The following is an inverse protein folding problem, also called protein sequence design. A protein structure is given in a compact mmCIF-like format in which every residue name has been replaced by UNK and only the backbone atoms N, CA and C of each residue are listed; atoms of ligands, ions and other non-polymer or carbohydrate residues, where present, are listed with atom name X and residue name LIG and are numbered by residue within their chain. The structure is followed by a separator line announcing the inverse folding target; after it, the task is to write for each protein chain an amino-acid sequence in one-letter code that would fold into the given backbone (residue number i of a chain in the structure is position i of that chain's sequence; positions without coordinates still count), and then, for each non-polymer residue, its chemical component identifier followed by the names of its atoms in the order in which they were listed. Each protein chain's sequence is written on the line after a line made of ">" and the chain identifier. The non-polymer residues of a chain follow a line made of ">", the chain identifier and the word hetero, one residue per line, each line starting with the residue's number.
data_IF_377186022471
#
_entry.id   IF_377186022471
#
_cell.length_a   1.000
_cell.length_b   1.000
_cell.length_c   1.000
_cell.angle_alpha   90.00
_cell.angle_beta   90.00
_cell.angle_gamma   90.00
#
_symmetry.space_group_name_H-M   'P 1'
#
loop_
_entity.id
_entity.type
_entity.pdbx_description
1 polymer ?
#
# COMPACT_ATOMS: atom_id res chain seq x y z
N UNK A 1 15.27 -14.83 2.47
CA UNK A 1 16.08 -13.59 2.11
C UNK A 1 15.75 -13.13 3.03
N UNK A 2 17.31 -12.72 3.98
CA UNK A 2 17.27 -11.68 5.09
C UNK A 2 17.45 -11.02 4.64
N UNK A 3 16.77 -9.76 5.26
CA UNK A 3 17.58 -7.79 5.05
C UNK A 3 19.01 -7.97 5.49
N UNK A 4 19.24 -9.12 5.87
CA UNK A 4 20.99 -8.75 5.60
C UNK A 4 21.75 -9.04 4.44
N UNK A 5 20.87 -10.31 3.53
CA UNK A 5 21.64 -10.19 2.00
C UNK A 5 21.32 -9.44 1.86
N UNK A 6 20.27 -8.62 1.71
CA UNK A 6 19.78 -7.09 0.87
C UNK A 6 20.81 -6.38 1.21
N UNK A 7 21.17 -6.39 2.43
CA UNK A 7 22.03 -5.24 3.17
C UNK A 7 23.19 -5.71 2.54
N UNK A 8 23.83 -6.82 2.16
CA UNK A 8 25.24 -6.89 2.01
C UNK A 8 24.91 -6.63 0.38
N UNK A 9 24.53 -7.24 -0.52
CA UNK A 9 24.18 -6.94 -2.20
C UNK A 9 24.26 -5.20 -2.28
N UNK A 10 23.57 -4.89 -1.38
CA UNK A 10 23.28 -3.02 -1.52
C UNK A 10 24.83 -2.44 -0.90
N UNK A 11 25.48 -2.86 0.45
CA UNK A 11 26.66 -2.64 0.48
C UNK A 11 28.34 -2.85 -0.96
N UNK A 12 27.67 -3.76 -1.07
CA UNK A 12 28.66 -4.32 -2.37
C UNK A 12 28.82 -2.99 -3.44
N UNK A 13 27.11 -2.77 -3.99
CA UNK A 13 26.72 -1.66 -4.81
C UNK A 13 27.77 -0.24 -4.47
N UNK A 14 26.85 -0.22 -3.43
CA UNK A 14 27.37 1.48 -2.78
C UNK A 14 28.46 1.76 -2.07
N UNK A 15 29.40 0.75 -2.34
CA UNK A 15 30.44 1.13 -1.30
C UNK A 15 30.16 1.21 -0.10
N UNK A 16 31.58 1.77 0.72
CA UNK A 16 31.42 1.58 2.17
C UNK A 16 30.64 2.38 2.97
N UNK A 17 29.75 2.96 2.34
CA UNK A 17 28.36 3.73 3.02
C UNK A 17 27.51 3.05 3.75
N UNK A 18 27.77 2.82 5.08
CA UNK A 18 26.91 1.73 5.99
C UNK A 18 25.29 2.11 6.18
N UNK A 19 25.32 3.37 6.00
CA UNK A 19 23.67 3.95 6.14
C UNK A 19 22.87 4.58 4.95
N UNK A 20 24.05 4.60 3.97
CA UNK A 20 23.21 4.44 2.59
C UNK A 20 22.82 3.11 1.85
N UNK A 21 23.78 2.21 2.56
CA UNK A 21 22.97 0.57 2.18
C UNK A 21 21.78 0.18 2.38
N UNK A 22 21.45 0.99 4.46
CA UNK A 22 20.26 0.85 5.07
C UNK A 22 19.66 1.11 4.41
N UNK A 23 19.35 2.87 4.37
CA UNK A 23 18.34 3.48 3.60
C UNK A 23 17.74 3.21 2.56
N UNK A 24 18.43 2.35 1.18
CA UNK A 24 18.23 2.09 0.63
C UNK A 24 17.38 0.66 0.16
N UNK A 25 18.50 -0.71 1.44
CA UNK A 25 17.69 -1.43 1.86
C UNK A 25 16.30 -1.55 2.38
N UNK A 26 15.78 -0.80 3.00
CA UNK A 26 14.79 0.54 3.89
C UNK A 26 13.93 0.99 2.52
N UNK A 27 14.42 1.39 1.84
CA UNK A 27 13.13 1.89 0.28
C UNK A 27 12.96 0.53 -0.64
N UNK A 28 13.54 -0.21 -0.46
CA UNK A 28 13.44 -0.83 -1.49
C UNK A 28 12.27 -2.27 -1.43
N UNK A 29 12.63 -2.48 0.45
CA UNK A 29 11.85 -3.27 1.00
C UNK A 29 10.35 -2.35 1.28
N UNK A 30 10.51 -1.51 1.41
CA UNK A 30 9.09 -0.43 1.57
C UNK A 30 8.48 -0.07 -0.01
N UNK A 31 9.37 0.32 -0.53
CA UNK A 31 8.76 0.05 -1.81
C UNK A 31 8.10 -1.38 -2.79
N UNK A 32 8.53 -2.26 -2.13
CA UNK A 32 7.89 -3.85 -2.36
C UNK A 32 6.92 -3.87 -1.88
N UNK A 33 6.95 -3.68 -0.78
CA UNK A 33 5.25 -3.72 0.42
C UNK A 33 4.20 -3.05 -0.06
N UNK A 34 5.01 -1.68 -0.26
CA UNK A 34 4.15 -0.85 -1.11
C UNK A 34 3.23 -1.16 -2.63
N UNK A 35 3.76 -1.72 -3.90
CA UNK A 35 3.50 -2.21 -4.54
C UNK A 35 2.69 -3.40 -4.52
N UNK A 36 2.92 -4.69 -3.21
CA UNK A 36 2.06 -5.68 -3.04
C UNK A 36 0.93 -4.92 -2.90
N UNK A 37 0.60 -3.92 -1.70
CA UNK A 37 -0.67 -3.81 -0.98
C UNK A 37 -1.29 -2.98 -2.62
N UNK A 38 -0.91 -2.01 -3.39
CA UNK A 38 -1.25 -1.45 -4.45
C UNK A 38 -1.84 -2.27 -5.22
N UNK A 39 -1.42 -3.86 -5.12
CA UNK A 39 -1.89 -4.44 -6.39
C UNK A 39 -3.25 -4.96 -5.50
N UNK A 40 -2.65 -6.14 -4.04
CA UNK A 40 -3.71 -5.83 -3.58
C UNK A 40 -5.46 -4.94 -3.35
N UNK A 41 -4.91 -4.13 -3.36
CA UNK A 41 -5.83 -3.12 -3.22
C UNK A 41 -6.68 -2.95 -4.10
N UNK A 42 -6.37 -2.90 -5.10
CA UNK A 42 -6.93 -2.78 -6.68
C UNK A 42 -7.78 -3.71 -7.10
N UNK A 43 -7.30 -5.36 -6.49
CA UNK A 43 -8.20 -6.62 -6.48
C UNK A 43 -9.29 -6.84 -5.79
N UNK A 44 -8.49 -6.35 -4.22
CA UNK A 44 -9.73 -6.29 -3.26
C UNK A 44 -10.74 -5.17 -3.97
N UNK A 45 -10.72 -3.91 -3.98
CA UNK A 45 -11.97 -2.96 -4.40
C UNK A 45 -12.97 -3.90 -5.79
N UNK A 46 -11.65 -4.24 -6.77
CA UNK A 46 -12.97 -4.61 -7.61
C UNK A 46 -13.29 -5.69 -6.88
N UNK A 47 -13.36 -6.70 -6.57
CA UNK A 47 -14.23 -7.96 -6.13
C UNK A 47 -15.59 -6.89 -5.41
N UNK A 48 -15.16 -6.27 -4.13
CA UNK A 48 -15.57 -5.19 -3.36
C UNK A 48 -17.22 -4.98 -4.39
N UNK A 49 -16.69 -4.44 -5.38
CA UNK A 49 -17.62 -3.35 -6.66
C UNK A 49 -18.49 -4.34 -7.23
N UNK A 50 -17.65 -5.42 -7.87
CA UNK A 50 -18.31 -6.68 -8.25
C UNK A 50 -19.34 -7.06 -7.71
N UNK A 51 -18.96 -7.78 -5.99
CA UNK A 51 -19.76 -8.21 -5.10
C UNK A 51 -21.23 -7.36 -4.94
N UNK A 52 -20.67 -5.58 -4.47
CA UNK A 52 -21.84 -5.36 -4.15
C UNK A 52 -23.11 -5.04 -5.00
N UNK A 53 -22.21 -5.18 -6.26
CA UNK A 53 -23.58 -4.38 -7.47
C UNK A 53 -24.47 -5.98 -7.81
N UNK A 54 -23.86 -7.74 -7.72
CA UNK A 54 -24.65 -8.25 -7.34
C UNK A 54 -26.02 -8.52 -6.49
N UNK A 55 -24.96 -7.72 -5.20
CA UNK A 55 -26.20 -7.60 -4.42
C UNK A 55 -27.57 -6.69 -4.26
N UNK A 56 -27.06 -5.89 -5.44
CA UNK A 56 -28.33 -4.29 -5.62
C UNK A 56 -28.72 -4.89 -6.97
N UNK A 57 -28.37 -6.53 -7.76
CA UNK A 57 -29.18 -6.71 -8.85
C UNK A 57 -28.56 -5.54 -10.11
N UNK A 58 -27.33 -5.28 -10.16
CA UNK A 58 -26.31 -4.49 -11.22
C UNK A 58 -25.21 -5.32 -11.52
N UNK A 59 -25.18 -5.43 -13.08
CA UNK A 59 -23.86 -5.97 -13.44
C UNK A 59 -22.66 -5.37 -12.78
N UNK A 60 -22.26 -4.22 -12.35
CA UNK A 60 -21.45 -3.54 -12.18
C UNK A 60 -19.85 -3.04 -12.70
N UNK A 61 -18.92 -2.96 -12.19
CA UNK A 61 -17.60 -2.60 -13.64
C UNK A 61 -17.69 -3.76 -14.15
N UNK A 62 -18.53 -3.47 -15.95
CA UNK A 62 -18.45 -3.63 -17.15
C UNK A 62 -18.18 -2.50 -18.24
N UNK A 63 -16.94 -2.99 -18.84
CA UNK A 63 -16.84 -1.83 -19.62
C UNK A 63 -17.49 -2.16 -21.03
N UNK A 64 -18.54 -1.26 -21.26
CA UNK A 64 -19.35 -0.72 -22.27
C UNK A 64 -18.81 0.79 -22.96
N UNK A 65 -17.85 0.96 -23.31
CA UNK A 65 -17.59 2.19 -24.09
C UNK A 65 -15.82 2.31 -24.35
N UNK A 66 -15.75 3.72 -25.02
CA UNK A 66 -14.38 4.54 -24.97
C UNK A 66 -13.50 4.25 -23.86
N UNK A 67 -12.74 3.88 -23.42
CA UNK A 67 -11.35 4.34 -22.10
C UNK A 67 -10.87 3.14 -21.95
N UNK A 68 -10.21 3.29 -20.92
CA UNK A 68 -9.23 2.05 -19.72
C UNK A 68 -10.78 1.20 -19.38
N UNK A 69 -11.34 1.34 -18.94
CA UNK A 69 -12.45 0.23 -18.51
C UNK A 69 -13.65 -0.21 -19.30
N UNK A 70 -13.36 -0.08 -20.95
CA UNK A 70 -13.70 -0.71 -21.87
C UNK A 70 -13.27 -1.97 -21.77
N UNK A 71 -13.58 -3.72 -21.72
CA UNK A 71 -13.36 -4.49 -21.76
C UNK A 71 -14.43 -5.50 -20.94
N UNK A 72 -14.62 -6.79 -21.21
CA UNK A 72 -15.63 -7.60 -20.55
C UNK A 72 -15.64 -7.44 -19.17
N UNK A 73 -14.75 -7.42 -18.54
CA UNK A 73 -14.60 -7.84 -16.76
C UNK A 73 -14.09 -5.92 -16.10
N UNK A 74 -13.94 -5.41 -16.96
CA UNK A 74 -13.84 -3.91 -16.44
C UNK A 74 -12.61 -3.39 -15.51
N UNK A 75 -11.90 -4.53 -15.50
CA UNK A 75 -10.51 -4.59 -14.76
C UNK A 75 -10.13 -3.80 -14.62
N UNK A 76 -9.43 -2.64 -15.49
CA UNK A 76 -9.08 -1.14 -15.63
C UNK A 76 -9.78 0.20 -14.63
N UNK A 77 -11.00 -0.56 -14.29
CA UNK A 77 -11.73 0.52 -13.60
C UNK A 77 -11.20 1.00 -12.73
N UNK A 78 -10.67 0.28 -11.98
CA UNK A 78 -10.00 0.66 -10.35
C UNK A 78 -9.79 1.42 -10.63
N UNK A 79 -8.30 1.10 -11.39
CA UNK A 79 -7.20 2.09 -11.82
C UNK A 79 -7.15 3.06 -12.40
N UNK A 80 -8.26 3.62 -13.26
CA UNK A 80 -8.69 4.24 -14.08
C UNK A 80 -9.40 5.80 -12.78
N UNK A 81 -9.88 4.89 -11.67
CA UNK A 81 -10.41 5.84 -10.54
C UNK A 81 -9.14 6.27 -9.92
N UNK A 82 -8.25 5.19 -9.89
CA UNK A 82 -7.22 6.04 -8.83
C UNK A 82 -6.53 6.72 -9.80
N UNK A 83 -6.09 7.05 -10.82
CA UNK A 83 -5.72 7.87 -12.01
C UNK A 83 -6.45 9.17 -11.45
N UNK A 84 -8.15 9.10 -11.23
CA UNK A 84 -8.82 10.12 -11.29
C UNK A 84 -8.59 10.47 -9.95
N UNK A 85 -8.68 9.76 -8.90
CA UNK A 85 -7.98 10.95 -7.76
C UNK A 85 -7.08 11.55 -7.53
N UNK A 86 -6.29 11.31 -8.07
CA UNK A 86 -5.30 11.83 -8.40
C UNK A 86 -5.00 13.17 -8.94
N UNK A 87 -5.76 13.29 -10.17
CA UNK A 87 -5.82 14.26 -10.92
C UNK A 87 -6.76 15.22 -9.92
N UNK A 88 -7.88 14.81 -9.10
CA UNK A 88 -8.89 16.06 -8.71
C UNK A 88 -8.44 16.58 -7.87
N UNK A 89 -8.79 17.88 -7.46
CA UNK A 89 -8.55 19.14 -6.64
C UNK A 89 -8.60 18.57 -5.38
N UNK A 90 -7.53 18.70 -4.33
CA UNK A 90 -8.22 18.83 -3.03
C UNK A 90 -8.24 19.91 -2.22
N UNK A 91 -9.08 19.85 -1.72
CA UNK A 91 -10.19 20.29 -1.42
C UNK A 91 -10.02 20.41 0.03
N UNK A 92 -9.39 21.34 1.15
CA UNK A 92 -9.13 21.74 2.45
C UNK A 92 -10.42 22.16 3.11
N UNK A 93 -11.09 21.66 4.54
CA UNK A 93 -12.22 22.83 4.95
C UNK A 93 -11.69 23.67 5.68
N UNK A 94 -12.12 25.27 5.80
CA UNK A 94 -11.03 26.30 6.52
C UNK A 94 -11.55 26.15 7.82
N UNK A 95 -12.44 25.30 8.30
CA UNK A 95 -12.39 24.85 9.92
C UNK A 95 -11.30 23.94 9.89
N UNK A 96 -10.72 23.20 9.20
CA UNK A 96 -9.54 22.02 9.59
C UNK A 96 -8.13 22.48 9.55
N UNK A 97 -7.82 22.09 10.66
CA UNK A 97 -5.90 22.07 10.78
C UNK A 97 -5.45 21.84 9.27
N UNK A 98 -4.65 22.58 8.91
CA UNK A 98 -4.46 22.26 7.26
C UNK A 98 -3.41 21.60 7.43
N UNK A 99 -2.48 21.17 8.11
CA UNK A 99 -1.14 20.27 8.14
C UNK A 99 -1.81 19.16 8.76
N UNK A 100 -2.54 18.89 9.91
CA UNK A 100 -3.39 17.44 10.29
C UNK A 100 -3.64 16.54 9.05
N UNK A 101 -4.61 17.49 8.61
CA UNK A 101 -5.30 17.23 7.66
C UNK A 101 -4.79 16.47 6.17
N UNK A 102 -3.45 17.47 5.60
CA UNK A 102 -2.14 16.65 4.91
C UNK A 102 -1.35 15.16 5.38
N UNK A 103 -1.09 15.45 6.57
CA UNK A 103 -0.58 14.66 7.20
C UNK A 103 -1.32 13.07 7.29
N UNK A 104 -2.42 13.25 7.86
CA UNK A 104 -3.36 12.06 8.34
C UNK A 104 -3.46 10.98 7.36
N UNK A 105 -3.62 10.85 6.22
CA UNK A 105 -3.48 9.87 5.07
C UNK A 105 -2.29 9.12 5.26
N UNK A 106 -0.91 9.97 5.09
CA UNK A 106 0.34 9.31 4.92
C UNK A 106 0.67 8.59 6.50
N UNK A 107 0.33 9.00 7.61
CA UNK A 107 -0.05 8.34 8.80
C UNK A 107 -0.53 6.87 9.00
N UNK A 108 -1.56 6.93 7.91
CA UNK A 108 -2.14 5.52 8.01
C UNK A 108 -1.95 4.32 6.84
N UNK A 109 -1.11 5.28 5.81
CA UNK A 109 -0.17 4.34 4.95
C UNK A 109 0.90 4.26 5.50
N UNK A 110 1.67 4.76 6.02
CA UNK A 110 3.02 4.47 7.05
C UNK A 110 2.36 3.12 8.28
N UNK A 111 1.53 3.42 8.76
CA UNK A 111 1.26 2.54 9.76
C UNK A 111 0.68 1.07 9.06
N UNK A 112 -0.11 1.03 8.27
CA UNK A 112 -0.08 -0.17 7.14
C UNK A 112 1.07 -1.03 6.72
N UNK A 113 2.12 0.18 5.97
CA UNK A 113 3.47 -0.47 5.24
C UNK A 113 4.11 -1.40 6.43
N UNK A 114 4.17 -0.32 8.14
CA UNK A 114 4.94 -1.50 9.01
C UNK A 114 4.09 -2.37 9.41
N UNK A 115 3.16 -2.49 9.87
CA UNK A 115 2.15 -3.75 10.38
C UNK A 115 2.53 -4.58 9.09
N UNK A 116 2.65 -4.79 7.91
CA UNK A 116 2.84 -5.67 6.93
C UNK A 116 4.27 -6.53 6.84
N UNK A 117 4.86 -5.29 7.92
CA UNK A 117 6.36 -5.43 7.50
C UNK A 117 7.03 -6.93 8.42
N UNK A 118 6.18 -7.13 9.55
CA UNK A 118 6.13 -8.24 10.39
C UNK A 118 5.70 -9.28 10.12
N UNK A 119 5.08 -9.63 8.92
CA UNK A 119 3.98 -10.53 8.29
C UNK A 119 5.26 -11.32 7.87
N UNK A 120 5.58 -13.28 8.25
CA UNK A 120 6.17 -13.75 7.32
C UNK A 120 5.38 -14.31 5.58
N UNK A 121 5.86 -13.55 4.90
CA UNK A 121 5.56 -14.00 3.57
C UNK A 121 6.25 -15.44 3.47
N UNK A 122 7.56 -16.13 3.98
CA UNK A 122 7.43 -17.26 3.34
C UNK A 122 8.67 -17.74 4.46
N UNK A 123 8.70 -18.90 5.06
CA UNK A 123 9.58 -19.25 5.57
C UNK A 123 11.19 -18.78 5.63
N UNK A 124 11.55 -17.88 4.47
CA UNK A 124 12.66 -17.40 3.70
C UNK A 124 12.48 -15.98 3.68
N UNK A 125 11.31 -15.61 3.45
CA UNK A 125 11.24 -14.32 3.25
C UNK A 125 10.23 -13.39 4.30
N UNK A 126 11.09 -12.82 5.06
CA UNK A 126 10.47 -11.97 6.14
C UNK A 126 11.59 -10.96 6.17
N UNK A 127 10.51 -9.62 6.80
CA UNK A 127 11.29 -8.21 6.80
C UNK A 127 11.83 -8.15 7.84
N UNK A 128 10.87 -8.57 9.13
CA UNK A 128 11.20 -8.10 10.31
C UNK A 128 11.11 -9.43 11.01
N UNK A 129 11.63 -9.96 11.84
CA UNK A 129 11.83 -11.55 12.43
C UNK A 129 11.62 -10.88 14.15
N UNK A 130 10.08 -10.91 14.94
CA UNK A 130 9.69 -9.77 15.84
C UNK A 130 9.16 -11.96 16.83
N UNK A 131 9.92 -11.84 18.21
CA UNK A 131 9.12 -12.93 19.05
C UNK A 131 7.90 -12.24 19.55
N UNK A 132 7.15 -11.06 19.34
CA UNK A 132 5.90 -10.52 19.90
C UNK A 132 5.17 -9.99 18.74
N UNK A 133 5.52 -10.17 17.25
CA UNK A 133 5.13 -9.96 16.10
C UNK A 133 3.56 -9.48 16.24
N UNK A 134 3.01 -10.42 16.67
CA UNK A 134 1.41 -10.09 16.87
C UNK A 134 0.92 -8.72 17.81
N UNK A 135 1.71 -8.71 18.88
CA UNK A 135 1.43 -7.32 19.87
C UNK A 135 2.15 -5.97 18.81
N UNK A 136 2.55 -6.19 18.02
CA UNK A 136 3.68 -5.10 17.19
C UNK A 136 2.78 -4.94 16.06
N UNK A 137 1.54 -5.88 15.74
CA UNK A 137 0.99 -5.30 14.81
C UNK A 137 -0.12 -4.77 15.15
N UNK A 138 -0.85 -4.99 16.39
CA UNK A 138 -1.44 -4.58 16.80
C UNK A 138 -1.39 -3.33 17.36
N UNK A 139 -0.49 -3.00 17.93
CA UNK A 139 0.24 -1.57 18.30
C UNK A 139 -0.03 -0.19 17.12
N UNK A 140 0.65 -1.22 16.28
CA UNK A 140 1.11 -0.12 14.74
C UNK A 140 -0.73 -0.01 14.01
N UNK A 141 -1.50 -0.84 14.69
CA UNK A 141 -2.88 -0.59 13.63
C UNK A 141 -3.28 0.46 14.56
N UNK A 142 -3.18 0.64 15.82
CA UNK A 142 -3.58 1.80 16.55
C UNK A 142 -3.45 2.94 16.03
N UNK A 143 -2.20 3.04 14.94
CA UNK A 143 -1.98 4.69 14.46
C UNK A 143 -2.92 4.92 13.69
N UNK A 144 -3.82 4.06 12.99
CA UNK A 144 -4.92 3.51 12.23
C UNK A 144 -5.97 4.72 12.55
N UNK A 145 -6.14 4.84 14.32
CA UNK A 145 -7.21 5.67 14.82
C UNK A 145 -6.72 7.13 14.71
N UNK A 146 -6.00 7.33 14.68
CA UNK A 146 -4.78 8.83 15.29
C UNK A 146 -4.99 9.69 13.61
N UNK A 147 -4.82 9.11 12.31
CA UNK A 147 -5.22 9.38 10.94
C UNK A 147 -6.28 8.85 11.06
#
# INVERSE_FOLDING_TARGET
>A
MTIDFIINQFTEIVGNFPVAAFLVACASVGGLLFVLMALNAMVAVYVERKVSAFMMDRLGPMGQGPGLHAGKWGILQTFADAIKLLIKEDTIPKSADQILFKVAPFIIFIGAIIGLSALPFSSSIQAVDLNVGVFYIIAVGSIGVIG
#
